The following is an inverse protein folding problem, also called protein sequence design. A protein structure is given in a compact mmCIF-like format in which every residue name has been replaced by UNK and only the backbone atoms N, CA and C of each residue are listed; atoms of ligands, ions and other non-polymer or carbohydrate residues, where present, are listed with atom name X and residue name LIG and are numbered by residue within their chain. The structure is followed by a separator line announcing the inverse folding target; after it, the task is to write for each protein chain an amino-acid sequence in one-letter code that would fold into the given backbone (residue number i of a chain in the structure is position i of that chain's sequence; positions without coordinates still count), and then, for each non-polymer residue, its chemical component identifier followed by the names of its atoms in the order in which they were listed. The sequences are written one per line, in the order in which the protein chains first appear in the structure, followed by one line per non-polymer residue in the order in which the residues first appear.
data_IF_282372443397
#
_entry.id   IF_282372443397
#
_cell.length_a   1.000
_cell.length_b   1.000
_cell.length_c   1.000
_cell.angle_alpha   90.00
_cell.angle_beta   90.00
_cell.angle_gamma   90.00
#
_symmetry.space_group_name_H-M   'P 1'
#
loop_
_entity.id
_entity.type
_entity.pdbx_description
1 polymer ?
#
# COMPACT_ATOMS: atom_id res chain seq x y z
N UNK A 1 -0.28 30.95 -7.61
CA UNK A 1 0.97 30.63 -7.31
C UNK A 1 0.93 29.03 -8.80
N UNK A 2 1.44 29.16 -9.40
CA UNK A 2 1.36 27.76 -10.58
C UNK A 2 2.52 26.80 -9.77
N UNK A 3 2.00 25.29 -10.00
CA UNK A 3 2.66 24.58 -9.63
C UNK A 3 3.82 24.62 -10.34
N UNK A 4 5.41 24.30 -9.70
CA UNK A 4 6.81 24.35 -11.00
C UNK A 4 7.07 22.52 -11.09
N UNK A 5 6.30 21.40 -10.28
CA UNK A 5 6.78 20.41 -10.00
C UNK A 5 5.71 19.74 -11.04
N UNK A 6 5.81 19.56 -11.65
CA UNK A 6 4.85 18.34 -12.70
C UNK A 6 5.62 17.19 -13.10
N UNK A 7 5.24 15.70 -12.69
CA UNK A 7 6.10 14.70 -13.13
C UNK A 7 5.61 14.02 -14.34
N UNK A 8 6.99 13.59 -14.95
CA UNK A 8 6.76 13.38 -16.10
C UNK A 8 6.57 11.86 -16.49
N UNK A 9 5.94 11.15 -16.06
CA UNK A 9 4.84 10.24 -15.71
C UNK A 9 4.00 10.53 -16.76
N UNK A 10 3.42 9.60 -17.65
CA UNK A 10 2.37 9.94 -19.10
C UNK A 10 1.30 9.81 -18.40
N UNK A 11 0.97 8.88 -17.28
CA UNK A 11 -0.49 8.75 -16.56
C UNK A 11 -0.82 9.88 -15.99
N UNK A 12 -0.08 11.18 -15.56
CA UNK A 12 -0.32 12.10 -15.04
C UNK A 12 -1.33 13.05 -14.86
N UNK A 13 -1.68 13.13 -16.40
CA UNK A 13 -2.59 13.98 -17.38
C UNK A 13 -3.83 13.28 -16.82
N UNK A 14 -4.05 11.82 -16.49
CA UNK A 14 -5.25 11.35 -16.29
C UNK A 14 -5.91 11.34 -14.54
N UNK A 15 -4.75 11.62 -13.56
CA UNK A 15 -4.51 11.63 -12.42
C UNK A 15 -5.44 13.46 -11.75
N UNK A 16 -6.40 13.56 -12.45
CA UNK A 16 -6.98 14.81 -11.33
C UNK A 16 -7.46 15.01 -10.19
N UNK A 17 -7.32 13.82 -9.53
CA UNK A 17 -7.07 13.94 -8.41
C UNK A 17 -5.94 14.85 -7.69
N UNK A 18 -4.88 15.18 -8.07
CA UNK A 18 -3.66 15.58 -7.69
C UNK A 18 -3.94 16.81 -8.02
N UNK A 19 -4.43 17.61 -8.92
CA UNK A 19 -4.88 19.22 -9.11
C UNK A 19 -5.39 19.83 -7.87
N UNK A 20 -5.16 21.16 -8.59
CA UNK A 20 -5.55 22.24 -7.30
C UNK A 20 -7.13 21.88 -7.03
N UNK A 21 -8.08 21.90 -7.92
CA UNK A 21 -9.59 22.14 -7.89
C UNK A 21 -10.23 21.44 -9.31
N UNK A 22 -10.77 20.35 -8.53
CA UNK A 22 -11.64 19.55 -7.42
C UNK A 22 -10.49 18.57 -6.67
N UNK A 23 -8.98 18.58 -7.27
CA UNK A 23 -8.15 17.86 -6.35
C UNK A 23 -8.02 18.40 -5.21
N UNK A 24 -6.67 17.64 -4.26
CA UNK A 24 -6.10 17.77 -2.87
C UNK A 24 -4.82 18.47 -3.10
N UNK A 25 -4.85 19.24 -4.43
CA UNK A 25 -3.82 20.44 -4.71
C UNK A 25 -2.08 19.91 -4.51
N UNK A 26 -1.93 18.55 -4.74
CA UNK A 26 -0.60 17.55 -4.49
C UNK A 26 0.18 17.93 -5.16
N UNK A 27 -0.04 19.33 -6.28
CA UNK A 27 1.32 19.33 -6.86
C UNK A 27 1.48 20.65 -6.56
N UNK A 28 1.00 21.30 -5.86
CA UNK A 28 1.54 22.60 -5.23
C UNK A 28 2.43 21.83 -3.96
N UNK A 29 2.15 21.15 -3.27
CA UNK A 29 2.72 20.21 -2.19
C UNK A 29 3.77 19.54 -2.41
N UNK A 30 4.29 18.88 -4.20
CA UNK A 30 5.14 18.65 -4.39
C UNK A 30 6.65 19.92 -4.50
N UNK A 31 6.23 21.02 -4.80
CA UNK A 31 6.99 22.23 -4.63
C UNK A 31 8.06 22.67 -3.45
N UNK A 32 7.21 21.51 -2.40
CA UNK A 32 7.47 21.70 -1.11
C UNK A 32 8.57 20.28 -0.28
N UNK A 33 7.68 19.54 -0.66
CA UNK A 33 8.25 17.98 -0.65
C UNK A 33 7.58 16.93 -1.08
N UNK A 34 8.33 16.04 -1.84
CA UNK A 34 8.01 15.20 -2.84
C UNK A 34 8.06 13.42 -2.24
N UNK A 35 8.51 14.02 -0.49
CA UNK A 35 8.84 12.68 0.23
C UNK A 35 9.93 12.25 1.29
N UNK A 36 9.76 10.88 1.62
CA UNK A 36 11.20 10.94 2.36
C UNK A 36 11.13 9.41 2.20
N UNK A 37 11.91 8.41 1.92
CA UNK A 37 12.20 6.79 1.40
C UNK A 37 11.91 6.28 2.98
N UNK A 38 11.94 7.30 4.34
CA UNK A 38 12.45 6.47 5.39
C UNK A 38 10.68 6.56 5.93
N UNK A 39 9.75 7.13 5.38
CA UNK A 39 7.92 7.65 5.62
C UNK A 39 7.77 6.02 5.07
N UNK A 40 7.70 5.31 5.64
CA UNK A 40 6.87 3.89 5.31
C UNK A 40 5.45 3.66 5.75
N UNK A 41 4.77 3.71 4.94
CA UNK A 41 3.29 3.68 4.94
C UNK A 41 2.63 1.96 4.72
N UNK A 42 2.17 1.65 5.64
CA UNK A 42 1.49 -0.03 5.82
C UNK A 42 0.22 0.05 4.46
N UNK A 43 -0.27 -0.64 4.11
CA UNK A 43 -1.03 -0.83 3.41
C UNK A 43 -1.57 -2.47 3.28
N UNK A 44 -2.55 -2.27 4.13
CA UNK A 44 -3.53 -3.24 4.79
C UNK A 44 -4.28 -3.63 3.65
N UNK A 45 -4.63 -4.73 3.15
CA UNK A 45 -5.29 -4.81 1.92
C UNK A 45 -5.37 -6.04 1.09
N UNK A 46 -5.50 -6.39 -0.23
CA UNK A 46 -5.49 -7.81 -0.89
C UNK A 46 -3.74 -8.46 -1.02
N UNK A 47 -3.19 -7.60 -0.69
CA UNK A 47 -1.53 -7.70 -1.21
C UNK A 47 -1.34 -7.00 -2.51
N UNK A 48 -0.20 -7.30 -3.31
CA UNK A 48 0.19 -6.16 -4.19
C UNK A 48 0.52 -6.98 -5.13
N UNK A 49 1.03 -6.32 -6.63
CA UNK A 49 1.56 -6.94 -7.35
C UNK A 49 2.77 -6.69 -7.38
N UNK A 50 4.08 -7.60 -7.03
CA UNK A 50 5.04 -7.37 -6.72
C UNK A 50 6.26 -6.90 -7.62
N UNK A 51 5.60 -7.70 -8.68
CA UNK A 51 6.78 -7.14 -10.31
C UNK A 51 5.86 -5.64 -10.73
N UNK A 52 4.75 -5.12 -10.29
CA UNK A 52 4.62 -4.10 -11.32
C UNK A 52 5.71 -2.89 -10.90
N UNK A 53 6.11 -3.40 -12.90
CA UNK A 53 7.18 -1.76 -12.78
C UNK A 53 7.36 -0.80 -12.76
N UNK A 54 6.14 0.26 -11.97
CA UNK A 54 6.00 1.48 -11.81
C UNK A 54 5.85 1.39 -10.13
N UNK A 55 6.65 0.10 -9.23
CA UNK A 55 5.82 -0.14 -7.68
C UNK A 55 7.29 -0.97 -6.91
N UNK A 56 7.54 -1.50 -7.66
CA UNK A 56 8.86 -3.25 -7.47
C UNK A 56 9.56 -1.72 -6.84
N UNK A 57 10.71 -0.42 -7.16
CA UNK A 57 11.30 -0.30 -6.58
C UNK A 57 10.76 0.67 -5.08
N UNK A 58 9.31 0.79 -4.92
CA UNK A 58 8.73 0.88 -3.32
C UNK A 58 8.19 0.16 -2.40
N UNK A 59 8.42 -0.44 -2.69
CA UNK A 59 8.47 -2.16 -1.53
C UNK A 59 9.17 -1.86 -0.35
N UNK A 60 8.66 -1.68 0.86
CA UNK A 60 9.54 -1.42 2.37
C UNK A 60 9.71 -3.14 2.20
N UNK A 61 10.71 -3.63 3.21
CA UNK A 61 11.28 -4.70 3.34
C UNK A 61 10.21 -5.01 5.04
N UNK A 62 10.02 -6.38 5.08
CA UNK A 62 9.21 -6.88 5.56
C UNK A 62 7.21 -7.00 5.92
N UNK A 63 7.26 -6.60 4.17
CA UNK A 63 5.79 -7.34 3.90
C UNK A 63 5.44 -8.61 4.13
N UNK A 64 3.82 -9.21 4.21
CA UNK A 64 3.45 -10.05 5.18
C UNK A 64 2.07 -10.54 4.68
N UNK A 65 1.86 -11.43 4.36
CA UNK A 65 0.23 -12.16 4.56
C UNK A 65 0.10 -12.65 5.80
N UNK A 66 -1.46 -12.36 6.14
CA UNK A 66 -1.53 -12.66 7.96
C UNK A 66 -3.41 -13.72 7.63
N UNK A 67 -3.41 -13.83 5.81
CA UNK A 67 -4.63 -15.20 6.41
C UNK A 67 -4.60 -15.94 6.43
N UNK A 68 -5.19 -16.51 7.38
CA UNK A 68 -5.51 -17.39 8.28
C UNK A 68 -6.48 -18.89 7.70
N UNK A 69 -7.34 -18.14 7.17
CA UNK A 69 -8.74 -18.97 6.04
C UNK A 69 -7.73 -19.35 4.83
N UNK A 70 -6.87 -20.46 4.59
CA UNK A 70 -6.51 -21.07 3.49
C UNK A 70 -7.62 -21.37 1.86
N UNK A 71 -8.73 -21.67 2.33
CA UNK A 71 -10.12 -21.15 1.40
C UNK A 71 -10.16 -19.53 0.98
N UNK A 72 -10.21 -18.79 1.65
CA UNK A 72 -9.61 -17.38 1.57
C UNK A 72 -8.52 -17.01 0.60
N UNK A 73 -7.42 -17.64 1.55
CA UNK A 73 -6.45 -17.53 0.76
C UNK A 73 -6.01 -17.43 -0.64
N UNK A 74 -6.49 -18.50 -0.96
CA UNK A 74 -6.52 -19.24 -2.25
C UNK A 74 -4.60 -19.19 -3.15
N UNK A 75 -4.11 -19.18 -1.90
CA UNK A 75 -2.55 -19.58 -2.19
C UNK A 75 -1.70 -20.95 -2.06
N UNK A 76 -2.29 -21.40 -1.20
CA UNK A 76 -1.38 -22.70 -0.86
C UNK A 76 -1.35 -22.70 0.27
N UNK A 77 -1.16 -22.01 1.38
CA UNK A 77 -0.56 -21.78 2.84
C UNK A 77 -1.16 -20.86 3.55
N UNK A 78 -0.97 -20.59 4.92
CA UNK A 78 -1.75 -19.26 5.62
C UNK A 78 -0.47 -18.30 6.10
N UNK A 79 -0.53 -17.87 7.36
CA UNK A 79 -0.02 -16.31 6.93
C UNK A 79 1.51 -16.80 6.77
N UNK A 80 2.27 -15.76 6.12
CA UNK A 80 3.79 -16.43 5.65
C UNK A 80 4.37 -14.81 5.28
N UNK A 81 5.53 -14.69 4.87
CA UNK A 81 6.30 -13.75 3.96
C UNK A 81 6.28 -13.13 2.81
N UNK A 82 5.01 -13.53 1.95
CA UNK A 82 4.67 -13.05 0.88
C UNK A 82 3.43 -12.94 0.73
N UNK A 83 2.89 -11.14 0.89
CA UNK A 83 2.37 -10.61 0.48
C UNK A 83 1.58 -10.63 -1.13
N UNK A 84 2.31 -11.14 -1.62
CA UNK A 84 2.09 -11.05 -3.26
C UNK A 84 1.36 -12.10 -3.98
N UNK A 85 0.54 -12.83 -2.42
CA UNK A 85 0.43 -13.95 -3.29
C UNK A 85 -1.20 -13.82 -3.82
N UNK A 86 -1.26 -14.78 -4.50
CA UNK A 86 -2.91 -15.13 -5.54
C UNK A 86 -3.86 -13.69 -5.55
N UNK A 87 -2.63 -12.56 -6.42
CA UNK A 87 -3.66 -11.44 -6.23
C UNK A 87 -4.39 -11.37 -7.39
N UNK A 88 -6.02 -11.04 -6.56
CA UNK A 88 -7.05 -11.22 -7.28
C UNK A 88 -7.47 -9.60 -7.03
N UNK A 89 -8.10 -9.12 -8.16
CA UNK A 89 -8.32 -7.99 -8.52
C UNK A 89 -7.62 -6.62 -8.22
N UNK A 90 -6.35 -6.75 -7.58
CA UNK A 90 -5.21 -5.75 -7.34
C UNK A 90 -6.03 -4.54 -6.96
N UNK A 91 -6.58 -4.78 -5.58
CA UNK A 91 -6.86 -3.56 -5.21
C UNK A 91 -5.93 -3.17 -4.75
N UNK A 92 -4.78 -3.72 -3.16
CA UNK A 92 -3.83 -3.41 -3.12
C UNK A 92 -2.95 -2.93 -3.40
N UNK A 93 -2.35 -2.90 -4.99
CA UNK A 93 -1.58 -2.70 -5.85
C UNK A 93 -2.13 -1.18 -6.50
N UNK A 94 -3.34 -1.08 -6.41
CA UNK A 94 -3.80 0.24 -7.03
C UNK A 94 -3.68 1.48 -5.58
N UNK A 95 -4.45 1.11 -4.46
CA UNK A 95 -3.80 1.46 -2.99
C UNK A 95 -2.68 2.36 -3.39
N UNK A 96 -1.60 1.22 -3.41
CA UNK A 96 0.15 1.35 -2.98
C UNK A 96 0.07 2.51 -4.15
N UNK A 97 0.14 2.38 -5.62
CA UNK A 97 -0.05 3.06 -6.35
C UNK A 97 -0.21 4.53 -6.16
N UNK A 98 -1.52 4.72 -5.86
CA UNK A 98 -2.13 6.25 -5.24
C UNK A 98 -0.91 6.81 -4.09
N UNK A 99 -0.71 6.48 -3.29
CA UNK A 99 0.32 6.39 -2.23
C UNK A 99 1.96 6.33 -2.66
N UNK A 100 2.18 5.64 -3.08
CA UNK A 100 3.85 5.82 -3.16
C UNK A 100 4.28 5.41 -4.93
N UNK A 101 3.55 5.09 -6.45
CA UNK A 101 4.66 4.81 -7.31
C UNK A 101 5.32 5.99 -7.48
N UNK A 102 6.03 5.21 -7.97
CA UNK A 102 6.97 5.34 -8.69
C UNK A 102 7.26 6.44 -9.29
N UNK A 103 7.40 7.60 -9.12
CA UNK A 103 6.86 9.14 -9.87
C UNK A 103 8.50 9.41 -10.14
N UNK A 104 8.47 10.75 -11.10
CA UNK A 104 8.97 11.04 -12.51
C UNK A 104 10.04 10.10 -12.89
N UNK A 105 9.58 9.08 -13.32
CA UNK A 105 10.44 7.40 -13.58
C UNK A 105 10.32 7.60 -15.35
N UNK A 106 9.33 8.58 -16.29
CA UNK A 106 8.94 8.23 -17.90
C UNK A 106 7.62 7.00 -17.91
N UNK A 107 7.25 6.32 -16.75
CA UNK A 107 6.78 5.07 -16.84
C UNK A 107 4.98 5.78 -15.97
N UNK A 108 4.11 4.74 -16.24
CA UNK A 108 3.25 4.80 -15.65
C UNK A 108 2.39 6.07 -14.83
N UNK A 109 2.26 6.04 -13.90
CA UNK A 109 1.57 7.20 -13.28
C UNK A 109 2.47 7.40 -12.21
N UNK A 110 1.77 8.95 -11.00
CA UNK A 110 2.61 9.37 -9.82
C UNK A 110 1.82 9.05 -8.64
N UNK A 111 2.56 8.77 -7.44
CA UNK A 111 1.76 8.50 -6.53
C UNK A 111 1.83 9.72 -5.70
N UNK A 112 1.11 10.28 -4.46
CA UNK A 112 0.85 11.27 -3.83
C UNK A 112 2.16 11.36 -3.12
N UNK A 113 3.12 10.15 -2.45
CA UNK A 113 4.58 10.41 -2.29
C UNK A 113 5.23 9.77 -2.95
N UNK A 114 5.74 10.31 -3.82
CA UNK A 114 6.72 10.13 -4.41
C UNK A 114 7.96 9.23 -3.90
N UNK A 115 8.61 10.04 -3.50
CA UNK A 115 9.66 9.24 -2.40
C UNK A 115 9.39 8.21 -1.25
N UNK A 116 8.05 8.07 -1.09
CA UNK A 116 7.95 7.19 0.11
C UNK A 116 7.84 5.81 -0.18
N UNK A 117 7.64 4.97 0.95
CA UNK A 117 7.85 3.74 0.50
C UNK A 117 6.63 3.13 0.99
N UNK A 118 6.49 2.01 0.94
CA UNK A 118 5.08 1.22 1.15
C UNK A 118 5.40 -0.01 1.86
N UNK A 119 4.50 -0.79 2.64
CA UNK A 119 4.18 -1.95 3.07
C UNK A 119 3.48 -2.80 2.80
N UNK A 120 3.58 -3.68 2.61
CA UNK A 120 2.39 -4.44 1.71
C UNK A 120 1.77 -5.42 2.63
N UNK A 121 0.79 -5.78 3.73
CA UNK A 121 0.09 -6.54 4.58
C UNK A 121 -0.98 -6.82 3.88
N UNK A 122 -1.61 -7.98 3.53
CA UNK A 122 -2.37 -9.02 2.64
C UNK A 122 -3.05 -9.55 3.39
N UNK A 123 -4.85 -9.11 4.11
CA UNK A 123 -5.70 -9.47 4.76
C UNK A 123 -6.61 -9.92 4.40
N UNK A 124 -6.95 -9.54 2.74
CA UNK A 124 -8.26 -9.73 1.97
C UNK A 124 -7.63 -10.90 1.30
N UNK A 125 -8.52 -11.56 1.39
CA UNK A 125 -8.36 -13.21 0.15
C UNK A 125 -9.62 -12.53 -0.98
N UNK A 126 -10.25 -14.13 -1.28
CA UNK A 126 -11.40 -14.00 -2.16
C UNK A 126 -12.77 -13.34 -1.35
N UNK A 127 -13.08 -13.90 -0.40
CA UNK A 127 -14.03 -13.38 0.23
C UNK A 127 -14.17 -12.32 1.31
N UNK A 128 -13.17 -11.59 1.24
CA UNK A 128 -12.47 -10.62 1.90
C UNK A 128 -11.66 -10.93 3.07
N UNK A 129 -11.95 -9.71 4.11
CA UNK A 129 -10.67 -9.76 5.04
C UNK A 129 -11.89 -10.67 6.69
N UNK A 130 -10.78 -11.00 7.31
CA UNK A 130 -11.24 -10.83 8.80
C UNK A 130 -10.91 -9.84 9.72
N UNK A 131 -11.94 -9.72 10.77
CA UNK A 131 -11.59 -8.60 11.55
C UNK A 131 -10.16 -9.74 12.23
N UNK A 132 -9.69 -10.13 13.03
CA UNK A 132 -8.69 -10.92 13.48
C UNK A 132 -7.28 -10.67 12.85
N UNK A 133 -7.55 -11.06 11.21
CA UNK A 133 -6.21 -10.90 10.03
C UNK A 133 -6.26 -9.32 10.37
N UNK A 134 -6.77 -8.32 10.30
CA UNK A 134 -6.83 -7.01 10.08
C UNK A 134 -6.40 -6.33 11.61
N UNK A 135 -6.83 -6.77 12.66
CA UNK A 135 -5.50 -6.04 13.51
C UNK A 135 -4.46 -6.96 14.07
N UNK A 136 -4.18 -8.08 13.39
CA UNK A 136 -2.67 -8.87 13.70
C UNK A 136 -1.96 -7.89 12.48
N UNK A 137 -2.38 -7.43 11.56
CA UNK A 137 -1.82 -7.08 10.44
C UNK A 137 -1.45 -4.95 11.46
N UNK A 138 -2.43 -4.45 12.05
CA UNK A 138 -2.39 -3.11 11.89
C UNK A 138 -1.38 -3.37 13.99
N UNK A 139 -1.37 -4.04 14.30
CA UNK A 139 -0.33 -4.73 15.46
C UNK A 139 1.05 -4.44 15.18
N UNK A 140 0.94 -5.57 13.86
CA UNK A 140 2.54 -5.90 13.35
C UNK A 140 2.43 -4.11 12.64
N UNK A 141 2.22 -3.38 11.78
CA UNK A 141 2.55 -2.53 11.32
C UNK A 141 2.91 -1.15 12.24
N UNK A 142 2.34 -1.39 13.89
CA UNK A 142 2.45 -0.56 14.51
C UNK A 142 3.78 -0.94 15.36
N UNK A 143 4.60 -2.10 15.26
CA UNK A 143 5.51 -2.77 15.59
C UNK A 143 5.48 -3.42 17.14
N UNK A 144 4.14 -3.74 17.10
CA UNK A 144 3.91 -4.80 17.94
C UNK A 144 4.29 -6.33 17.79
N UNK A 145 3.70 -6.78 18.53
CA UNK A 145 4.47 -8.66 18.44
C UNK A 145 3.05 -8.76 18.31
N UNK A 146 3.02 -10.02 17.53
CA UNK A 146 1.96 -10.82 16.85
C UNK A 146 1.58 -12.05 16.83
N UNK A 147 0.80 -13.05 16.71
CA UNK A 147 0.30 -14.34 17.00
C UNK A 147 0.56 -14.86 15.81
N UNK A 148 0.25 -14.38 14.51
CA UNK A 148 0.77 -14.49 13.01
C UNK A 148 1.66 -14.14 12.29
N UNK A 149 2.44 -13.19 13.11
CA UNK A 149 3.25 -13.00 12.03
C UNK A 149 4.43 -13.08 12.31
N UNK A 150 5.93 -12.63 11.49
CA UNK A 150 6.84 -13.38 11.74
C UNK A 150 7.96 -13.57 12.55
N UNK A 151 7.41 -12.79 13.85
CA UNK A 151 7.58 -12.63 14.89
C UNK A 151 8.95 -11.53 15.30
N UNK A 152 9.40 -10.73 16.31
CA UNK A 152 10.31 -9.60 16.40
C UNK A 152 10.18 -8.58 15.50
N UNK A 153 10.18 -8.94 14.29
CA UNK A 153 10.70 -8.20 13.04
C UNK A 153 9.90 -7.07 13.37
N UNK A 154 10.41 -5.80 13.93
CA UNK A 154 9.21 -4.44 13.38
C UNK A 154 9.41 -3.46 12.14
N UNK A 155 8.17 -4.06 11.74
CA UNK A 155 7.73 -3.45 10.83
C UNK A 155 7.10 -2.13 10.84
N UNK A 156 7.87 -1.12 11.21
CA UNK A 156 7.46 0.08 11.63
C UNK A 156 6.74 1.01 10.43
N UNK A 157 5.74 0.98 10.08
CA UNK A 157 5.13 2.25 9.52
C UNK A 157 4.67 3.51 10.17
N UNK A 158 4.71 4.38 9.59
CA UNK A 158 4.96 6.21 9.79
C UNK A 158 2.96 6.24 9.68
N UNK A 159 2.76 5.33 9.03
CA UNK A 159 1.35 5.63 8.32
C UNK A 159 0.37 4.13 8.14
N UNK A 160 -0.84 3.95 8.05
CA UNK A 160 -1.54 3.08 7.89
C UNK A 160 -2.69 2.93 6.91
N UNK A 161 -2.33 2.92 6.32
CA UNK A 161 -4.00 2.89 5.34
C UNK A 161 -4.87 1.27 5.30
N UNK A 162 -5.99 1.43 5.53
CA UNK A 162 -7.13 0.55 5.46
C UNK A 162 -8.16 0.89 4.35
N UNK A 163 -8.18 0.94 3.49
CA UNK A 163 -9.29 1.02 2.39
C UNK A 163 -9.62 -0.61 2.04
N UNK A 164 -10.29 -1.02 3.31
CA UNK A 164 -11.55 -1.58 3.81
C UNK A 164 -12.34 -1.43 4.75
N UNK A 165 -13.41 -2.01 5.32
CA UNK A 165 -14.14 -2.13 5.95
C UNK A 165 -15.76 -2.97 5.65
N UNK A 166 -16.07 -3.17 6.49
CA UNK A 166 -17.69 -4.35 6.72
C UNK A 166 -18.98 -3.63 7.54
N UNK A 167 -20.40 -4.62 7.42
CA UNK A 167 -20.45 -4.19 8.62
C UNK A 167 -20.92 -5.79 9.35
N UNK A 168 -20.50 -5.12 10.87
CA UNK A 168 -20.69 -6.75 11.68
C UNK A 168 -21.68 -5.75 13.02
N UNK A 169 -22.04 -6.65 13.56
CA UNK A 169 -22.85 -5.90 15.00
C UNK A 169 -21.75 -6.24 15.85
N UNK A 170 -20.98 -5.29 16.62
CA UNK A 170 -19.92 -5.02 17.53
C UNK A 170 -20.98 -5.57 18.96
#
# INVERSE_FOLDING_TARGET
LQPLTTPNDPGIVNQWHYAEEPGMNARAAWDLTTGDPDVVVAIIDTGHDADHPDLVSKVARGGYDFITDLDNAQDGDGPDSNPADAIKNGHGTHVAGTVAADTDNNLGVAGVGWETTYLPLRVCGVFGCTEADICEAVYYAAGYETVAGPGQRKARAAVINMSLGGHDAC
#
